data_IF_831148543567
#
_entry.id   IF_831148543567
#
_cell.length_a   1.000
_cell.length_b   1.000
_cell.length_c   1.000
_cell.angle_alpha   90.00
_cell.angle_beta   90.00
_cell.angle_gamma   90.00
#
_symmetry.space_group_name_H-M   'P 1'
#
loop_
_entity.id
_entity.type
_entity.pdbx_description
1 polymer ?
#
# COMPACT_ATOMS: atom_id res chain seq x y z
N UNK A 1 -21.71 1.95 16.65
CA UNK A 1 -21.70 3.22 17.32
C UNK A 1 -20.10 2.77 18.25
N UNK A 2 -20.23 1.40 18.81
CA UNK A 2 -19.38 1.06 19.56
C UNK A 2 -17.84 -0.06 18.86
N UNK A 3 -18.63 -0.06 17.85
CA UNK A 3 -17.61 -1.18 16.46
C UNK A 3 -16.16 -0.30 16.44
N UNK A 4 -16.28 0.87 16.13
CA UNK A 4 -15.22 1.84 15.47
C UNK A 4 -14.44 2.30 16.62
N UNK A 5 -14.58 2.11 17.97
CA UNK A 5 -13.73 2.98 19.11
C UNK A 5 -13.01 1.29 19.20
N UNK A 6 -13.35 0.21 19.28
CA UNK A 6 -12.06 -0.89 19.29
C UNK A 6 -11.14 -0.77 18.56
N UNK A 7 -11.49 -0.72 16.97
CA UNK A 7 -11.05 -1.12 16.06
C UNK A 7 -9.25 0.02 15.12
N UNK A 8 -9.58 1.63 16.33
CA UNK A 8 -9.21 2.16 16.04
C UNK A 8 -7.55 2.45 17.05
N UNK A 9 -7.93 1.50 18.67
CA UNK A 9 -7.20 1.46 19.61
C UNK A 9 -5.97 0.74 19.45
N UNK A 10 -5.75 0.08 18.19
CA UNK A 10 -4.95 -1.03 18.21
C UNK A 10 -4.10 -0.98 17.23
N UNK A 11 -3.88 0.36 16.42
CA UNK A 11 -2.88 0.45 15.25
C UNK A 11 -2.19 1.82 15.67
N UNK A 12 -2.16 2.37 16.19
CA UNK A 12 -1.38 3.64 16.47
C UNK A 12 -0.12 3.38 17.06
N UNK A 13 1.29 3.64 16.41
CA UNK A 13 2.45 3.71 17.24
C UNK A 13 2.73 4.20 18.32
N UNK A 14 3.59 3.69 19.74
CA UNK A 14 3.24 4.55 20.36
C UNK A 14 4.35 5.98 20.26
N UNK A 15 4.80 6.38 21.10
CA UNK A 15 5.65 7.37 21.25
C UNK A 15 6.86 7.26 21.26
N UNK A 16 7.30 6.11 21.64
CA UNK A 16 8.68 5.11 21.73
C UNK A 16 9.21 4.49 20.73
N UNK A 17 7.82 4.05 19.71
CA UNK A 17 8.12 3.29 18.45
C UNK A 17 8.66 4.76 17.88
N UNK A 18 7.48 5.84 17.54
CA UNK A 18 7.91 6.43 16.86
C UNK A 18 9.34 7.31 16.78
N UNK A 19 9.99 6.93 18.56
CA UNK A 19 11.05 7.99 19.18
C UNK A 19 12.46 7.51 18.77
N UNK A 20 12.36 6.16 17.52
CA UNK A 20 13.83 5.31 16.85
C UNK A 20 13.56 5.95 15.33
N UNK A 21 12.72 6.76 15.08
CA UNK A 21 12.87 7.08 13.56
C UNK A 21 13.44 8.58 13.69
N UNK A 22 14.36 8.38 12.54
CA UNK A 22 14.87 9.70 11.79
C UNK A 22 12.93 11.07 11.79
N UNK A 23 13.60 12.46 12.86
CA UNK A 23 12.59 13.44 12.11
C UNK A 23 11.55 13.53 11.01
N UNK A 24 12.40 13.33 9.38
CA UNK A 24 11.68 13.19 8.33
C UNK A 24 11.00 11.77 8.10
N UNK A 25 11.46 10.51 9.21
CA UNK A 25 10.79 9.12 8.49
C UNK A 25 9.42 9.37 9.20
N UNK A 26 9.39 10.38 10.69
CA UNK A 26 8.47 10.42 11.35
C UNK A 26 7.44 11.14 10.98
N UNK A 27 8.18 12.02 10.20
CA UNK A 27 6.83 13.28 8.82
C UNK A 27 6.02 12.35 8.28
N UNK A 28 7.12 11.50 7.33
CA UNK A 28 7.02 10.44 6.18
C UNK A 28 5.56 9.90 6.77
N UNK A 29 5.87 9.03 7.41
CA UNK A 29 5.19 8.14 8.62
C UNK A 29 3.87 8.98 8.84
N UNK A 30 3.92 10.60 9.53
CA UNK A 30 2.20 10.48 10.19
C UNK A 30 1.60 11.31 8.32
N UNK A 31 2.46 11.41 7.33
CA UNK A 31 1.89 11.84 6.46
C UNK A 31 1.04 10.89 5.89
N UNK A 32 1.52 9.67 5.52
CA UNK A 32 1.13 8.52 4.82
C UNK A 32 -0.07 7.68 5.63
N UNK A 33 0.10 7.78 7.05
CA UNK A 33 -0.70 7.52 7.86
C UNK A 33 -2.01 8.05 7.91
N UNK A 34 -2.27 9.19 8.02
CA UNK A 34 -3.24 9.93 7.84
C UNK A 34 -4.35 10.00 6.57
N UNK A 35 -2.92 9.59 5.32
CA UNK A 35 -3.60 9.74 3.55
C UNK A 35 -4.30 8.05 3.79
N UNK A 36 -3.75 7.53 4.87
CA UNK A 36 -4.34 6.02 4.33
C UNK A 36 -5.52 5.74 5.58
N UNK A 37 -5.97 6.74 5.83
CA UNK A 37 -6.86 6.89 7.18
C UNK A 37 -8.32 7.80 6.32
N UNK A 38 -9.82 7.00 6.89
CA UNK A 38 -10.61 7.24 6.73
C UNK A 38 -11.13 8.09 5.41
N UNK A 39 -11.74 9.17 5.13
CA UNK A 39 -12.28 9.94 3.90
C UNK A 39 -10.66 9.83 2.92
N UNK A 40 -9.50 9.85 3.43
CA UNK A 40 -8.22 10.54 2.15
C UNK A 40 -8.41 8.99 1.85
N UNK A 41 -8.35 7.98 2.64
CA UNK A 41 -7.97 6.65 1.79
C UNK A 41 -8.85 6.33 0.53
N UNK A 42 -10.34 6.75 1.11
CA UNK A 42 -11.14 6.08 -0.08
C UNK A 42 -10.86 7.52 -1.26
N UNK A 43 -10.74 8.53 -1.25
CA UNK A 43 -10.08 9.50 -2.21
C UNK A 43 -9.08 8.63 -3.15
N UNK A 44 -8.11 8.11 -2.10
CA UNK A 44 -6.96 7.63 -2.60
C UNK A 44 -7.07 6.68 -3.80
N UNK A 45 -7.95 5.85 -2.78
CA UNK A 45 -8.07 4.29 -3.59
C UNK A 45 -9.06 4.44 -4.81
N UNK A 46 -9.81 6.06 -4.85
CA UNK A 46 -10.70 6.10 -6.13
C UNK A 46 -9.55 6.79 -7.32
N UNK A 47 -8.51 7.53 -6.96
CA UNK A 47 -7.33 7.74 -8.13
C UNK A 47 -6.86 6.42 -8.30
N UNK A 48 -6.37 5.71 -7.50
CA UNK A 48 -6.27 4.43 -8.05
C UNK A 48 -6.69 3.85 -8.47
N UNK A 49 -7.79 3.60 -8.13
CA UNK A 49 -8.72 2.47 -9.50
C UNK A 49 -9.41 3.06 -10.70
N UNK A 50 -9.14 4.41 -10.87
CA UNK A 50 -9.56 5.38 -11.96
C UNK A 50 -8.17 5.32 -12.94
N UNK A 51 -7.16 6.04 -12.34
CA UNK A 51 -5.93 6.53 -13.01
C UNK A 51 -5.21 5.33 -13.35
N UNK A 52 -4.73 4.93 -11.98
CA UNK A 52 -3.95 3.74 -11.97
C UNK A 52 -3.85 2.53 -12.75
N UNK A 53 -5.51 2.53 -12.72
CA UNK A 53 -5.72 1.18 -12.90
C UNK A 53 -5.85 1.01 -14.50
N UNK A 54 -6.59 2.48 -15.20
CA UNK A 54 -6.25 2.73 -16.55
C UNK A 54 -4.94 2.31 -17.35
N UNK A 55 -4.05 3.32 -16.93
CA UNK A 55 -2.50 2.99 -17.71
C UNK A 55 -1.98 2.12 -18.00
N UNK A 56 -2.19 1.16 -16.11
CA UNK A 56 -1.50 -0.24 -16.07
C UNK A 56 -2.03 -1.07 -16.98
N UNK A 57 -3.52 -1.23 -16.91
CA UNK A 57 -4.24 -1.55 -17.63
C UNK A 57 -3.97 -1.93 -19.64
N UNK A 58 -4.04 -0.35 -20.03
CA UNK A 58 -3.44 -0.56 -20.88
C UNK A 58 -2.15 -1.03 -21.76
N UNK A 59 -1.05 -1.02 -20.04
CA UNK A 59 0.44 -1.38 -20.57
C UNK A 59 0.25 -2.98 -20.53
N UNK A 60 -0.60 -3.51 -20.06
CA UNK A 60 -0.54 -4.98 -19.78
C UNK A 60 -1.52 -5.89 -19.90
N UNK A 61 -2.31 -5.74 -20.79
CA UNK A 61 -3.61 -6.35 -21.01
C UNK A 61 -3.54 -7.29 -22.06
N UNK A 62 -2.93 -7.45 -23.04
CA UNK A 62 -2.08 -8.50 -23.76
C UNK A 62 -1.38 -9.08 -23.11
N UNK A 63 -0.16 -9.07 -22.28
CA UNK A 63 0.49 -9.64 -21.99
C UNK A 63 0.00 -10.26 -20.42
N UNK A 64 -0.39 -9.87 -19.76
CA UNK A 64 -0.95 -10.29 -18.35
C UNK A 64 -2.40 -12.05 -18.95
N UNK A 65 -1.86 -13.32 -18.55
CA UNK A 65 -2.90 -14.33 -18.21
C UNK A 65 -2.64 -14.35 -16.48
N UNK A 66 -4.51 -14.73 -16.25
CA UNK A 66 -4.81 -14.24 -14.86
C UNK A 66 -5.94 -15.34 -15.10
N UNK A 67 -5.45 -15.91 -13.77
CA UNK A 67 -6.06 -17.45 -12.85
C UNK A 67 -6.66 -17.42 -11.40
N UNK A 68 -7.70 -18.03 -11.38
CA UNK A 68 -8.10 -18.17 -9.75
C UNK A 68 -8.74 -16.58 -8.99
N UNK A 69 -9.22 -15.92 -10.01
CA UNK A 69 -10.04 -14.96 -9.37
C UNK A 69 -11.11 -15.19 -8.89
N UNK A 70 -11.91 -16.13 -9.33
CA UNK A 70 -12.58 -17.03 -8.53
C UNK A 70 -13.08 -17.47 -6.94
N UNK A 71 -11.38 -17.64 -6.79
CA UNK A 71 -11.54 -17.97 -5.09
C UNK A 71 -11.03 -16.43 -4.70
N UNK A 72 -11.17 -15.63 -5.42
CA UNK A 72 -10.96 -14.29 -4.08
C UNK A 72 -12.26 -13.86 -4.64
N UNK A 73 -12.77 -14.06 -5.25
CA UNK A 73 -14.22 -13.30 -5.75
C UNK A 73 -15.22 -14.30 -4.71
N UNK A 74 -14.74 -15.30 -4.30
CA UNK A 74 -15.83 -16.38 -3.54
C UNK A 74 -15.39 -16.64 -1.51
N UNK A 75 -14.08 -15.96 -1.88
CA UNK A 75 -14.11 -15.28 -0.25
C UNK A 75 -15.06 -13.97 0.42
N UNK A 76 -15.16 -14.42 1.73
CA UNK A 76 -15.93 -13.48 2.84
C UNK A 76 -15.31 -11.90 2.61
N UNK A 77 -15.68 -11.44 2.14
CA UNK A 77 -15.13 -9.64 1.89
C UNK A 77 -15.06 -8.71 3.27
N UNK A 78 -15.96 -9.40 4.45
CA UNK A 78 -16.28 -8.80 5.52
C UNK A 78 -14.71 -8.42 6.25
N UNK A 79 -13.97 -9.74 6.14
CA UNK A 79 -12.11 -9.47 6.46
C UNK A 79 -11.62 -8.98 6.29
N UNK A 80 -10.36 -8.58 6.41
CA UNK A 80 -9.28 -8.13 5.69
C UNK A 80 -8.71 -9.57 4.91
N UNK A 81 -8.34 -9.21 3.84
CA UNK A 81 -7.38 -10.12 2.65
C UNK A 81 -5.98 -9.91 2.67
N UNK A 82 -5.43 -10.82 2.79
CA UNK A 82 -3.77 -10.82 2.82
C UNK A 82 -3.38 -11.80 1.06
N UNK A 83 -2.92 -11.00 0.63
CA UNK A 83 -1.98 -11.34 -0.78
C UNK A 83 -0.74 -11.76 -0.49
N UNK A 84 -0.39 -12.69 -0.64
CA UNK A 84 1.11 -13.27 -0.16
C UNK A 84 1.25 -13.54 -1.94
N UNK A 85 2.54 -13.02 -2.41
CA UNK A 85 3.06 -12.84 -3.72
C UNK A 85 4.89 -13.02 -3.47
N UNK A 86 4.88 -13.62 -4.67
CA UNK A 86 6.56 -13.46 -4.79
C UNK A 86 6.99 -11.81 -5.35
N UNK A 87 7.97 -11.21 -4.61
CA UNK A 87 8.60 -9.89 -5.24
C UNK A 87 9.08 -9.75 -6.12
N UNK A 88 9.11 -9.49 -7.60
CA UNK A 88 9.81 -9.67 -8.20
C UNK A 88 10.04 -8.06 -9.13
N UNK A 89 9.43 -7.44 -8.96
CA UNK A 89 9.52 -5.88 -9.25
C UNK A 89 8.43 -5.16 -8.39
N UNK A 90 8.93 -3.41 -8.47
CA UNK A 90 8.07 -2.60 -8.21
C UNK A 90 6.96 -2.65 -8.89
N UNK A 91 6.90 -3.15 -10.09
CA UNK A 91 5.88 -3.20 -10.89
C UNK A 91 4.62 -4.12 -10.10
N UNK A 92 4.77 -5.33 -9.60
CA UNK A 92 3.79 -6.14 -9.18
C UNK A 92 2.71 -5.56 -8.34
N UNK A 93 2.90 -4.59 -8.10
CA UNK A 93 1.99 -3.77 -7.24
C UNK A 93 0.73 -3.44 -8.25
N UNK A 94 1.35 -2.66 -9.35
CA UNK A 94 0.54 -2.25 -10.41
C UNK A 94 -0.54 -3.14 -10.73
N UNK A 95 0.31 -4.24 -11.46
CA UNK A 95 -0.75 -5.22 -12.10
C UNK A 95 -1.64 -6.26 -10.94
N UNK A 96 -1.04 -6.64 -9.53
CA UNK A 96 -2.14 -6.83 -8.82
C UNK A 96 -3.34 -5.42 -8.41
N UNK A 97 -3.06 -4.89 -8.69
CA UNK A 97 -4.19 -3.53 -7.95
C UNK A 97 -4.99 -3.48 -9.44
N UNK A 98 -4.32 -3.31 -10.30
CA UNK A 98 -5.34 -3.10 -11.63
C UNK A 98 -6.18 -4.68 -11.89
N UNK A 99 -5.35 -5.38 -11.25
CA UNK A 99 -6.40 -7.02 -11.76
C UNK A 99 -7.61 -6.96 -10.64
N UNK A 100 -7.66 -6.40 -9.82
CA UNK A 100 -8.15 -6.49 -8.55
C UNK A 100 -9.16 -5.66 -8.52
N UNK A 101 -8.76 -4.28 -9.21
CA UNK A 101 -9.64 -3.02 -9.15
C UNK A 101 -10.36 -3.39 -10.62
N UNK A 102 -10.22 -3.99 -11.50
CA UNK A 102 -11.14 -3.87 -13.09
C UNK A 102 -11.63 -5.46 -13.24
N UNK A 103 -11.31 -6.70 -12.54
CA UNK A 103 -11.68 -7.65 -12.61
C UNK A 103 -12.40 -8.20 -11.61
N UNK A 104 -12.39 -7.46 -10.38
CA UNK A 104 -13.63 -8.36 -9.66
C UNK A 104 -14.90 -6.80 -8.79
N UNK A 105 -15.81 -7.18 -8.45
CA UNK A 105 -16.73 -6.28 -7.85
C UNK A 105 -16.84 -5.85 -6.73
N UNK A 106 -16.20 -6.40 -5.58
CA UNK A 106 -16.37 -5.69 -3.87
C UNK A 106 -15.63 -4.32 -3.91
N UNK A 107 -15.82 -3.57 -2.70
CA UNK A 107 -15.26 -2.20 -2.78
C UNK A 107 -13.78 -3.19 -1.83
N UNK A 108 -12.82 -2.42 -1.96
CA UNK A 108 -11.68 -2.88 -1.53
C UNK A 108 -11.01 -1.44 -1.32
N UNK A 109 -9.89 -1.70 -0.49
CA UNK A 109 -8.34 -0.91 -0.28
C UNK A 109 -7.66 -1.27 0.02
N UNK A 110 -6.81 -0.79 -1.31
CA UNK A 110 -4.97 -1.88 -1.43
C UNK A 110 -4.24 -1.35 -0.38
N UNK A 111 -3.28 -2.33 0.53
CA UNK A 111 -2.31 -1.73 1.00
C UNK A 111 -1.14 -2.93 0.86
N UNK A 112 -0.31 -2.04 0.40
CA UNK A 112 1.36 -2.68 0.22
C UNK A 112 2.42 -1.99 1.17
N UNK A 113 2.57 -3.25 1.85
CA UNK A 113 3.76 -3.11 2.59
C UNK A 113 5.09 -3.14 2.38
N UNK A 114 5.81 -2.03 2.48
CA UNK A 114 7.13 -1.68 2.04
C UNK A 114 8.01 -1.28 2.89
N UNK A 115 9.36 -1.62 2.46
CA UNK A 115 10.71 -1.54 3.75
C UNK A 115 10.49 0.24 3.48
N UNK A 116 10.99 0.89 4.21
CA UNK A 116 10.71 2.04 4.77
C UNK A 116 12.06 3.16 3.71
N UNK A 117 13.17 2.36 3.73
CA UNK A 117 14.08 2.69 2.39
C UNK A 117 13.59 3.29 1.08
N UNK A 118 13.81 4.83 1.15
CA UNK A 118 13.64 5.46 -0.52
C UNK A 118 12.07 6.21 0.06
N UNK A 119 11.29 5.02 0.07
CA UNK A 119 9.83 5.92 0.12
C UNK A 119 9.66 6.87 1.52
N UNK A 120 10.48 6.38 2.93
CA UNK A 120 10.22 7.42 4.17
C UNK A 120 11.65 8.26 4.58
N UNK A 121 12.47 7.83 3.68
CA UNK A 121 13.42 8.83 3.80
C UNK A 121 14.01 9.90 3.04
N UNK A 122 13.33 10.11 2.06
CA UNK A 122 13.24 11.43 0.77
C UNK A 122 11.93 11.77 0.80
N UNK A 123 11.92 13.18 0.22
CA UNK A 123 10.92 13.62 -0.63
C UNK A 123 10.35 13.11 -1.97
N UNK A 124 11.67 12.62 -2.61
CA UNK A 124 11.31 11.60 -4.15
C UNK A 124 10.84 10.30 -3.72
N UNK A 125 11.32 9.93 -2.85
CA UNK A 125 10.37 8.21 -2.48
C UNK A 125 8.82 8.84 -1.90
N UNK A 126 8.79 9.85 -1.45
CA UNK A 126 7.61 9.94 -0.58
C UNK A 126 6.43 10.42 -1.95
N UNK A 127 6.97 11.89 -3.04
CA UNK A 127 6.53 11.80 -4.16
C UNK A 127 5.90 10.53 -5.15
N UNK A 128 6.97 9.71 -5.21
CA UNK A 128 7.01 8.35 -5.94
C UNK A 128 5.98 7.64 -5.12
N UNK A 129 5.48 7.37 -3.51
CA UNK A 129 4.35 6.90 -2.93
C UNK A 129 3.16 7.11 -3.75
N UNK A 130 3.30 8.53 -3.51
CA UNK A 130 2.32 9.89 -4.32
C UNK A 130 1.98 9.05 -5.70
N UNK A 131 2.46 9.50 -6.19
CA UNK A 131 1.79 9.58 -7.86
C UNK A 131 2.10 7.94 -8.50
N UNK A 132 2.90 7.19 -8.03
CA UNK A 132 3.26 6.21 -8.07
C UNK A 132 2.18 5.00 -7.38
N UNK A 133 2.60 5.11 -5.91
CA UNK A 133 1.44 4.73 -5.21
C UNK A 133 -0.38 4.88 -4.95
N UNK A 134 -0.53 5.75 -4.95
CA UNK A 134 -1.63 6.94 -4.16
C UNK A 134 -1.39 6.69 -2.97
N UNK A 135 -0.39 6.58 -2.57
CA UNK A 135 0.32 6.46 -1.02
C UNK A 135 -0.56 4.38 -0.18
N UNK A 136 -0.37 4.33 -1.25
CA UNK A 136 -0.65 3.04 -1.01
C UNK A 136 0.53 1.97 -0.54
N UNK A 137 1.50 2.59 -0.53
CA UNK A 137 2.44 1.71 0.04
C UNK A 137 3.12 2.22 1.57
N UNK A 138 1.78 1.45 2.30
CA UNK A 138 1.48 1.31 3.85
C UNK A 138 1.11 -0.13 4.24
N UNK A 139 2.08 -0.53 5.14
CA UNK A 139 2.61 0.08 6.26
C UNK A 139 3.92 0.11 5.75
N UNK A 140 5.12 0.95 6.52
CA UNK A 140 6.52 0.65 6.11
C UNK A 140 7.00 0.36 7.27
N UNK A 141 8.02 -1.07 6.57
CA UNK A 141 9.17 -1.36 7.42
C UNK A 141 10.65 -0.70 7.94
N UNK A 142 10.69 -0.54 9.01
CA UNK A 142 11.70 0.87 9.19
C UNK A 142 12.86 -0.05 9.73
N UNK A 143 13.87 -0.34 8.60
CA UNK A 143 15.13 -1.22 9.28
C UNK A 143 16.46 -0.54 9.95
N UNK A 144 16.05 -0.70 10.90
CA UNK A 144 17.21 0.26 12.43
C UNK A 144 18.73 -0.58 12.13
N UNK A 145 19.08 -0.96 11.13
CA UNK A 145 20.36 -1.41 10.95
C UNK A 145 21.56 -0.55 10.58
N UNK A 146 22.62 -0.58 12.06
CA UNK A 146 23.79 -0.05 11.67
C UNK A 146 24.52 -0.62 10.51
N UNK A 147 24.65 -0.35 9.25
CA UNK A 147 24.63 -0.28 8.23
C UNK A 147 23.80 -1.86 7.30
N UNK A 148 22.73 -0.46 6.81
CA UNK A 148 21.71 -1.29 5.51
C UNK A 148 22.66 -1.54 4.67
N UNK A 149 23.20 -2.79 4.54
CA UNK A 149 23.79 -3.05 2.88
C UNK A 149 23.09 -2.55 2.35
N UNK A 150 23.62 -2.21 0.95
CA UNK A 150 23.09 -1.98 0.02
C UNK A 150 22.98 -3.05 -0.83
N UNK A 151 21.60 -3.56 -1.50
CA UNK A 151 21.21 -4.33 -2.34
C UNK A 151 21.72 -4.37 -3.19
N UNK A 152 23.01 -5.38 -4.21
CA UNK A 152 22.87 -5.08 -5.07
C UNK A 152 22.07 -5.96 -6.20
N UNK A 153 21.51 -4.93 -6.86
CA UNK A 153 20.36 -5.29 -8.04
C UNK A 153 21.06 -6.35 -8.84
#
# INVERSE_FOLDING_TARGET
>A
MISDQLTNLAFEPSPQELAVLSPFERFAFRVTHRMNGGAWKRFWTWCQSFFGAGWIHISTYNLMRVYGLEYIEAVDHSRPLMLVANHRSFFDMYVVSTTLFRRTKWRKQLFFPVRGRFYYQSTIGMFVNLIMGWWSMYPPFFVTGKNPLPEKR
#
